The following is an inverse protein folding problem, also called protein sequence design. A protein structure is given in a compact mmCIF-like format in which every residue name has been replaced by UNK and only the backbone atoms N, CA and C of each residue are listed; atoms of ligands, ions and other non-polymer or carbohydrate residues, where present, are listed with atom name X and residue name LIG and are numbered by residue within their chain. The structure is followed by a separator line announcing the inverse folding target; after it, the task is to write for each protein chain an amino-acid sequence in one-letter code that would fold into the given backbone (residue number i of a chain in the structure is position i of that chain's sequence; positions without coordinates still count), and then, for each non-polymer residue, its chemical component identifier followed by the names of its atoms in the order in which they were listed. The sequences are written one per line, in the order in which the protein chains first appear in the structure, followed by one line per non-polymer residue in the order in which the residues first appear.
data_IF_023288006603
#
_entry.id   IF_023288006603
#
_cell.length_a   1.000
_cell.length_b   1.000
_cell.length_c   1.000
_cell.angle_alpha   90.00
_cell.angle_beta   90.00
_cell.angle_gamma   90.00
#
_symmetry.space_group_name_H-M   'P 1'
#
loop_
_entity.id
_entity.type
_entity.pdbx_description
1 polymer ?
#
# COMPACT_ATOMS: atom_id res chain seq x y z
N UNK A 1 -4.72 25.36 19.93
CA UNK A 1 -4.99 23.53 19.24
C UNK A 1 -5.95 23.71 17.46
N UNK A 2 -5.26 23.09 16.79
CA UNK A 2 -6.14 23.90 15.43
C UNK A 2 -7.28 22.36 14.97
N UNK A 3 -8.20 22.99 14.31
CA UNK A 3 -9.51 21.78 14.44
C UNK A 3 -8.76 21.07 13.55
N UNK A 4 -8.85 19.19 13.37
CA UNK A 4 -9.06 18.17 12.41
C UNK A 4 -9.81 18.68 11.62
N UNK A 5 -9.53 17.60 10.09
CA UNK A 5 -10.05 18.38 8.52
C UNK A 5 -11.51 17.20 9.48
N UNK A 6 -11.40 15.67 9.78
CA UNK A 6 -12.46 15.18 9.83
C UNK A 6 -13.75 15.38 10.69
N UNK A 7 -12.60 16.72 11.43
CA UNK A 7 -13.42 17.56 12.90
C UNK A 7 -14.64 18.75 12.34
N UNK A 8 -14.38 19.02 10.36
CA UNK A 8 -15.15 20.52 10.04
C UNK A 8 -16.54 19.49 9.68
N UNK A 9 -17.79 20.41 9.74
CA UNK A 9 -19.01 19.98 9.11
C UNK A 9 -19.15 19.46 8.00
N UNK A 10 -18.29 20.06 6.95
CA UNK A 10 -18.37 19.50 5.31
C UNK A 10 -17.29 18.18 5.03
N UNK A 11 -17.17 17.98 6.00
CA UNK A 11 -16.41 16.33 6.14
C UNK A 11 -17.87 15.17 5.84
N UNK A 12 -17.63 14.11 4.87
CA UNK A 12 -16.70 14.49 3.63
C UNK A 12 -16.33 15.10 2.61
N UNK A 13 -17.30 15.60 2.01
CA UNK A 13 -17.63 16.97 1.38
C UNK A 13 -16.13 17.69 0.75
N UNK A 14 -15.59 17.71 0.31
CA UNK A 14 -14.14 18.36 0.12
C UNK A 14 -14.66 19.37 -1.57
N UNK A 15 -14.33 20.25 -0.93
CA UNK A 15 -14.11 21.17 -2.17
C UNK A 15 -13.11 21.43 -2.49
N UNK A 16 -12.67 21.67 -3.64
CA UNK A 16 -11.44 22.22 -4.12
C UNK A 16 -11.66 23.23 -5.02
N UNK A 17 -10.30 23.97 -5.38
CA UNK A 17 -10.38 25.43 -6.40
C UNK A 17 -9.43 24.66 -6.93
N UNK A 18 -10.26 24.47 -8.48
CA UNK A 18 -9.16 23.56 -9.77
C UNK A 18 -8.73 24.40 -9.92
N UNK A 19 -9.08 25.95 -10.20
CA UNK A 19 -7.97 26.61 -11.17
C UNK A 19 -6.46 26.77 -10.36
N UNK A 20 -6.95 27.00 -8.75
CA UNK A 20 -5.52 27.21 -7.79
C UNK A 20 -4.65 25.66 -7.99
N UNK A 21 -5.10 24.66 -7.95
CA UNK A 21 -4.98 23.02 -8.26
C UNK A 21 -3.97 23.20 -9.71
N UNK A 22 -4.61 23.65 -10.59
CA UNK A 22 -4.07 23.12 -11.58
C UNK A 22 -2.77 23.34 -12.64
N UNK A 23 -2.18 24.56 -11.71
CA UNK A 23 -1.01 25.04 -12.01
C UNK A 23 0.13 23.79 -11.62
N UNK A 24 -0.15 23.81 -10.17
CA UNK A 24 0.61 22.94 -9.34
C UNK A 24 0.61 21.45 -9.83
N UNK A 25 -0.40 20.86 -10.19
CA UNK A 25 -0.60 19.48 -10.56
C UNK A 25 -0.05 19.42 -11.91
N UNK A 26 -0.02 20.54 -12.82
CA UNK A 26 0.93 20.39 -14.34
C UNK A 26 2.55 20.56 -13.84
N UNK A 27 3.08 21.10 -12.92
CA UNK A 27 4.33 20.43 -12.88
C UNK A 27 4.70 19.51 -11.98
N UNK A 28 4.05 18.97 -11.43
CA UNK A 28 3.72 17.61 -10.04
C UNK A 28 3.75 16.65 -11.57
N UNK A 29 2.57 16.59 -12.51
CA UNK A 29 2.91 15.93 -13.64
C UNK A 29 4.07 15.71 -14.61
N UNK A 30 4.57 16.51 -14.51
CA UNK A 30 5.79 16.93 -15.49
C UNK A 30 6.80 16.70 -15.14
N UNK A 31 7.50 17.06 -14.03
CA UNK A 31 8.22 16.54 -12.65
C UNK A 31 8.61 14.76 -12.88
N UNK A 32 7.07 13.82 -12.54
CA UNK A 32 6.44 13.08 -12.50
C UNK A 32 7.07 11.86 -14.04
N UNK A 33 7.42 12.65 -15.46
CA UNK A 33 7.11 12.29 -16.59
C UNK A 33 8.66 12.32 -16.56
N UNK A 34 9.25 13.14 -16.14
CA UNK A 34 10.75 13.19 -16.18
C UNK A 34 11.50 12.18 -15.34
N UNK A 35 11.18 12.01 -14.35
CA UNK A 35 11.82 11.37 -12.96
C UNK A 35 11.39 9.84 -13.77
N UNK A 36 10.12 9.46 -14.31
CA UNK A 36 9.50 7.86 -15.37
C UNK A 36 10.93 7.78 -16.34
N UNK A 37 10.64 8.96 -17.20
CA UNK A 37 11.34 8.45 -18.27
C UNK A 37 13.14 8.42 -17.99
N UNK A 38 13.13 9.05 -16.89
CA UNK A 38 15.19 8.52 -16.36
C UNK A 38 14.99 7.36 -15.39
N UNK A 39 14.37 6.90 -14.84
CA UNK A 39 13.92 5.77 -14.00
C UNK A 39 14.43 4.68 -15.21
N UNK A 40 13.40 4.93 -16.44
CA UNK A 40 13.57 3.28 -17.09
C UNK A 40 15.05 3.04 -17.35
N UNK A 41 16.42 3.91 -17.10
CA UNK A 41 17.17 3.61 -17.93
C UNK A 41 17.93 2.83 -16.28
N UNK A 42 17.41 3.05 -15.35
CA UNK A 42 18.20 2.48 -13.87
C UNK A 42 18.01 0.97 -13.78
N UNK A 43 19.29 0.36 -13.72
CA UNK A 43 19.35 -1.10 -13.01
C UNK A 43 18.72 -1.64 -12.36
N UNK A 44 18.38 -2.87 -12.34
CA UNK A 44 17.71 -3.79 -11.11
C UNK A 44 18.59 -3.48 -9.77
N UNK A 45 19.39 -3.43 -9.84
CA UNK A 45 20.52 -2.70 -8.43
C UNK A 45 20.11 -2.17 -7.96
N UNK A 46 20.34 -0.85 -8.49
CA UNK A 46 20.04 0.59 -8.36
C UNK A 46 18.35 0.86 -7.99
N UNK A 47 17.66 0.04 -8.55
CA UNK A 47 16.07 -0.30 -8.26
C UNK A 47 15.72 -0.77 -6.79
N UNK A 48 16.89 -2.11 -6.94
CA UNK A 48 16.82 -2.91 -5.31
C UNK A 48 17.03 -1.93 -4.46
N UNK A 49 18.37 -1.41 -4.48
CA UNK A 49 18.70 -0.04 -3.25
C UNK A 49 17.51 0.79 -2.71
N UNK A 50 16.51 1.52 -4.22
CA UNK A 50 15.72 2.71 -3.87
C UNK A 50 14.53 1.93 -2.82
N UNK A 51 14.21 0.51 -3.51
CA UNK A 51 12.86 0.19 -2.86
C UNK A 51 13.80 -0.22 -1.34
N UNK A 52 14.60 -0.86 -0.98
CA UNK A 52 15.27 -1.05 0.19
C UNK A 52 15.16 -0.05 1.11
N UNK A 53 15.42 1.25 0.79
CA UNK A 53 15.68 2.59 1.60
C UNK A 53 13.82 2.86 1.58
N UNK A 54 13.21 2.41 0.76
CA UNK A 54 11.77 3.21 0.96
C UNK A 54 11.13 1.91 1.75
N UNK A 55 10.89 0.87 1.81
CA UNK A 55 10.74 -0.44 3.19
C UNK A 55 11.59 0.75 4.39
N UNK A 56 12.60 0.56 4.44
CA UNK A 56 13.30 0.75 5.62
C UNK A 56 12.75 2.29 6.35
N UNK A 57 12.27 3.44 4.98
CA UNK A 57 11.44 4.77 5.80
C UNK A 57 9.99 4.78 6.20
N UNK A 58 9.54 3.68 5.25
CA UNK A 58 8.21 3.27 5.62
C UNK A 58 8.06 2.65 6.90
N UNK A 59 8.43 1.52 7.59
CA UNK A 59 8.54 0.85 8.71
C UNK A 59 9.14 1.82 9.36
N UNK A 60 10.09 2.69 9.47
CA UNK A 60 10.39 3.51 10.64
C UNK A 60 9.28 4.74 10.76
N UNK A 61 8.73 5.25 9.66
CA UNK A 61 7.49 6.38 10.19
C UNK A 61 6.33 5.54 11.08
N UNK A 62 6.41 4.00 10.74
CA UNK A 62 5.18 2.89 11.97
C UNK A 62 6.19 2.55 13.42
N UNK A 63 7.41 3.22 13.77
CA UNK A 63 8.41 2.61 14.17
C UNK A 63 8.76 1.22 14.85
N UNK A 64 8.78 0.49 13.43
CA UNK A 64 9.32 -0.34 13.48
C UNK A 64 11.24 -0.29 12.63
N UNK A 65 11.87 -1.36 13.26
CA UNK A 65 13.41 -1.14 12.86
C UNK A 65 13.01 -2.42 12.52
N UNK A 66 13.59 -2.64 10.69
CA UNK A 66 14.02 -3.89 9.97
C UNK A 66 15.80 -3.82 9.58
N UNK A 67 16.11 -5.40 9.94
CA UNK A 67 17.44 -5.54 9.27
C UNK A 67 17.43 -4.92 7.56
N UNK A 68 18.53 -4.15 7.34
CA UNK A 68 18.53 -4.26 6.01
C UNK A 68 19.00 -5.39 5.51
N UNK A 69 19.68 -6.13 6.16
CA UNK A 69 20.23 -7.40 5.03
C UNK A 69 18.99 -8.05 4.76
N UNK A 70 17.72 -8.42 5.77
CA UNK A 70 17.03 -9.20 5.26
C UNK A 70 16.18 -8.25 4.07
N UNK A 71 15.28 -7.49 4.46
CA UNK A 71 15.06 -6.55 3.72
C UNK A 71 15.66 -6.23 2.05
N UNK A 72 16.95 -6.51 1.97
CA UNK A 72 17.41 -6.89 0.49
C UNK A 72 17.39 -8.01 0.37
N UNK A 73 17.50 -9.06 1.07
CA UNK A 73 17.58 -10.33 0.60
C UNK A 73 15.90 -10.62 -0.38
N UNK A 74 14.89 -9.79 0.33
CA UNK A 74 13.86 -10.07 0.31
C UNK A 74 13.60 -8.95 -1.37
N UNK A 75 13.78 -8.12 -1.47
CA UNK A 75 14.53 -7.34 -2.57
C UNK A 75 14.78 -7.76 -3.79
N UNK A 76 15.57 -8.51 -3.50
CA UNK A 76 16.70 -9.11 -4.60
C UNK A 76 15.78 -10.23 -4.63
N UNK A 77 15.53 -11.08 -4.06
CA UNK A 77 14.08 -12.24 -4.53
C UNK A 77 13.54 -12.39 -5.38
N UNK A 78 12.56 -10.70 -5.07
CA UNK A 78 11.67 -10.19 -6.13
C UNK A 78 11.78 -9.59 -7.08
N UNK A 79 12.83 -9.36 -7.13
CA UNK A 79 13.42 -8.20 -8.75
C UNK A 79 14.41 -9.56 -9.48
N UNK A 80 14.34 -10.56 -9.14
CA UNK A 80 15.22 -11.98 -9.80
C UNK A 80 16.74 -11.61 -9.89
N UNK A 81 17.22 -10.85 -8.93
CA UNK A 81 18.46 -11.10 -8.63
C UNK A 81 19.24 -12.29 -7.89
N UNK A 82 20.33 -12.34 -8.48
CA UNK A 82 20.99 -13.49 -7.57
C UNK A 82 20.74 -13.53 -6.20
N UNK A 83 20.87 -14.37 -5.37
CA UNK A 83 20.51 -14.05 -3.85
C UNK A 83 21.40 -15.45 -3.26
N UNK A 84 22.30 -15.95 -3.97
CA UNK A 84 23.06 -16.56 -3.35
C UNK A 84 23.77 -16.13 -2.28
N UNK A 85 23.76 -16.46 -0.77
CA UNK A 85 24.17 -16.62 0.24
C UNK A 85 23.66 -15.06 0.98
N UNK A 86 22.15 -14.49 0.39
CA UNK A 86 21.50 -13.99 1.37
C UNK A 86 20.88 -14.46 2.03
N UNK A 87 20.55 -14.05 3.76
CA UNK A 87 19.50 -14.25 4.79
C UNK A 87 18.27 -14.73 3.97
N UNK A 88 17.73 -15.44 5.10
CA UNK A 88 16.42 -15.60 4.44
C UNK A 88 15.71 -14.76 5.51
N UNK A 89 14.83 -13.49 4.69
CA UNK A 89 13.77 -12.87 5.21
C UNK A 89 13.08 -13.32 6.14
N UNK A 90 12.35 -12.64 7.47
CA UNK A 90 11.43 -13.51 8.13
C UNK A 90 9.94 -12.96 7.61
N UNK A 91 9.15 -13.52 7.66
CA UNK A 91 7.58 -13.84 6.87
C UNK A 91 6.90 -12.29 6.84
N UNK A 92 7.41 -11.33 8.42
CA UNK A 92 6.66 -10.08 8.31
C UNK A 92 7.23 -9.09 7.31
N UNK A 93 9.20 -9.22 7.20
CA UNK A 93 9.74 -8.39 6.48
C UNK A 93 9.11 -8.73 4.95
N UNK A 94 9.48 -10.16 4.69
CA UNK A 94 8.52 -10.51 3.06
C UNK A 94 7.17 -9.78 2.92
N UNK A 95 6.50 -9.68 4.09
CA UNK A 95 4.77 -9.39 3.38
C UNK A 95 4.92 -7.76 3.53
N UNK A 96 6.44 -7.27 3.95
CA UNK A 96 5.99 -5.82 3.83
C UNK A 96 6.33 -5.30 2.46
N UNK A 97 7.90 -6.01 2.18
CA UNK A 97 8.30 -6.05 1.00
C UNK A 97 6.94 -5.91 -0.25
N UNK A 98 6.06 -7.54 -0.18
CA UNK A 98 5.42 -7.97 -1.14
C UNK A 98 4.26 -6.70 -1.10
N UNK A 99 3.81 -6.06 -0.06
CA UNK A 99 2.96 -4.76 -0.19
C UNK A 99 3.20 -3.68 -0.92
N UNK A 100 4.32 -3.32 -0.43
CA UNK A 100 5.18 -2.02 -1.26
C UNK A 100 5.61 -1.92 -2.95
N UNK A 101 6.08 -3.40 -3.29
CA UNK A 101 6.22 -3.77 -4.68
C UNK A 101 4.71 -3.99 -5.22
N UNK A 102 3.70 -4.31 -4.22
CA UNK A 102 1.88 -4.61 -5.22
C UNK A 102 1.66 -3.50 -5.63
N UNK A 103 1.91 -2.41 -4.82
CA UNK A 103 1.51 -0.92 -5.02
C UNK A 103 0.64 -0.58 -5.99
N UNK A 104 -0.74 -0.88 -5.68
CA UNK A 104 -1.37 -1.06 -6.93
C UNK A 104 -1.53 0.48 -8.30
N UNK A 105 -0.78 -0.71 -9.22
CA UNK A 105 -0.80 0.35 -11.01
C UNK A 105 -2.01 1.23 -11.24
N UNK A 106 -1.65 2.25 -11.21
CA UNK A 106 -2.83 3.74 -11.34
C UNK A 106 -3.83 3.68 -13.02
N UNK A 107 -4.10 2.38 -13.22
CA UNK A 107 -4.80 2.03 -14.15
C UNK A 107 -6.17 0.96 -13.06
N UNK A 108 -7.39 1.95 -13.05
CA UNK A 108 -8.67 1.22 -12.09
C UNK A 108 -8.50 0.20 -10.93
N UNK A 109 -9.63 1.01 -10.26
CA UNK A 109 -9.75 0.21 -8.68
C UNK A 109 -9.49 0.31 -7.72
N UNK A 110 -9.06 1.66 -7.09
CA UNK A 110 -8.61 1.71 -5.58
C UNK A 110 -9.74 1.32 -4.54
N UNK A 111 -10.80 0.23 -4.86
CA UNK A 111 -11.19 -0.06 -3.73
C UNK A 111 -11.13 -2.32 -3.33
N UNK A 112 -10.68 -2.47 -4.59
CA UNK A 112 -9.75 -3.91 -4.38
C UNK A 112 -8.21 -4.22 -3.54
N UNK A 113 -7.86 -2.90 -4.11
CA UNK A 113 -6.29 -3.05 -4.19
C UNK A 113 -6.11 -2.82 -2.38
N UNK A 114 -6.81 -1.49 -2.06
CA UNK A 114 -6.70 -0.84 -0.46
C UNK A 114 -6.98 -2.31 0.29
N UNK A 115 -8.09 -3.52 0.19
CA UNK A 115 -8.44 -4.13 1.41
C UNK A 115 -7.74 -4.98 0.77
N UNK A 116 -6.65 -5.49 -0.42
CA UNK A 116 -5.82 -6.34 0.35
C UNK A 116 -4.23 -5.61 1.01
N UNK A 117 -3.84 -4.67 0.53
CA UNK A 117 -3.11 -3.91 1.74
C UNK A 117 -3.68 -3.59 3.04
N UNK A 118 -4.64 -3.05 3.56
CA UNK A 118 -4.82 -3.25 4.46
C UNK A 118 -4.71 -4.48 5.10
N UNK A 119 -5.21 -5.51 4.22
CA UNK A 119 -5.13 -7.05 5.05
C UNK A 119 -3.23 -7.23 5.24
N UNK A 120 -2.65 -7.03 4.67
CA UNK A 120 -1.65 -7.30 4.63
C UNK A 120 -0.73 -6.46 5.74
N UNK A 121 -1.35 -5.38 6.12
CA UNK A 121 -0.79 -4.07 6.84
C UNK A 121 -1.03 -4.46 8.36
N UNK A 122 -2.43 -5.38 8.42
CA UNK A 122 -3.02 -5.86 10.12
C UNK A 122 -2.74 -6.73 10.74
N UNK A 123 -1.59 -7.50 9.82
CA UNK A 123 -0.78 -9.07 10.39
C UNK A 123 0.24 -8.42 11.73
N UNK A 124 0.80 -7.31 11.91
CA UNK A 124 1.57 -7.40 13.11
C UNK A 124 0.88 -6.25 14.03
N UNK A 125 -0.19 -5.73 13.71
CA UNK A 125 -0.65 -4.54 14.31
C UNK A 125 -1.44 -4.87 15.55
N UNK A 126 -1.70 -5.30 16.73
CA UNK A 126 -1.79 -5.65 17.76
C UNK A 126 -2.43 -4.49 18.58
N UNK A 127 -3.22 -3.65 17.74
CA UNK A 127 -3.65 -2.28 17.96
C UNK A 127 -5.26 -2.06 17.37
N UNK A 128 -5.46 -3.17 16.04
CA UNK A 128 -6.83 -3.04 15.34
C UNK A 128 -7.94 -4.02 16.27
N UNK A 129 -7.40 -4.99 17.42
CA UNK A 129 -8.07 -5.97 17.86
C UNK A 129 -9.47 -5.19 18.71
N UNK A 130 -9.72 -4.20 18.60
CA UNK A 130 -10.96 -3.23 19.78
C UNK A 130 -11.40 -2.36 18.16
N UNK A 131 -11.28 -2.72 17.20
CA UNK A 131 -12.02 -1.86 15.97
C UNK A 131 -13.13 -2.60 15.46
N UNK A 132 -13.33 -3.78 15.56
CA UNK A 132 -13.98 -4.85 15.19
C UNK A 132 -15.54 -4.72 15.82
N UNK A 133 -15.58 -4.03 16.80
CA UNK A 133 -17.30 -4.37 17.77
C UNK A 133 -18.19 -3.57 17.18
N UNK A 134 -18.17 -2.57 16.04
CA UNK A 134 -18.69 -1.77 15.70
C UNK A 134 -19.51 -2.59 14.57
N UNK A 135 -19.96 -3.55 14.59
CA UNK A 135 -20.96 -4.19 13.48
C UNK A 135 -22.28 -3.24 13.16
N UNK A 136 -22.07 -2.04 12.20
CA UNK A 136 -23.40 -1.61 12.28
C UNK A 136 -23.37 -0.82 10.59
N UNK A 137 -22.54 -0.64 10.17
CA UNK A 137 -22.13 -0.15 8.38
C UNK A 137 -22.51 -0.68 7.99
N UNK A 138 -22.79 -1.87 7.83
CA UNK A 138 -23.14 -2.77 6.15
C UNK A 138 -24.55 -3.43 6.46
N UNK A 139 -25.40 -2.66 6.45
CA UNK A 139 -26.77 -3.25 6.50
C UNK A 139 -27.65 -2.62 5.19
N UNK A 140 -27.10 -2.56 3.96
CA UNK A 140 -28.57 -2.43 3.21
C UNK A 140 -28.10 -2.72 1.93
N UNK A 141 -28.51 -3.49 1.04
CA UNK A 141 -29.06 -4.05 -0.22
C UNK A 141 -27.75 -4.69 -1.28
N UNK A 142 -27.47 -5.61 -1.78
CA UNK A 142 -28.22 -6.45 -2.44
C UNK A 142 -28.08 -8.26 -2.23
N UNK A 143 -29.38 -8.29 -2.49
CA UNK A 143 -29.55 -10.28 -2.33
C UNK A 143 -29.55 -10.44 -3.70
N UNK A 144 -28.56 -10.92 -3.76
CA UNK A 144 -28.18 -12.41 -4.83
C UNK A 144 -28.82 -13.60 -3.70
N UNK A 145 -29.83 -14.09 -4.58
CA UNK A 145 -30.20 -15.04 -4.49
C UNK A 145 -29.31 -16.65 -4.59
N UNK A 146 -28.40 -17.02 -4.03
CA UNK A 146 -28.06 -18.40 -3.85
C UNK A 146 -28.52 -19.10 -2.98
N UNK A 147 -29.65 -19.77 -3.55
CA UNK A 147 -30.08 -20.94 -3.45
C UNK A 147 -29.33 -22.04 -3.27
N UNK A 148 -28.75 -22.70 -1.71
CA UNK A 148 -28.31 -23.75 -1.50
C UNK A 148 -29.05 -25.44 -1.87
N UNK A 149 -28.03 -26.08 -2.49
CA UNK A 149 -28.18 -27.45 -2.40
C UNK A 149 -29.49 -28.39 -2.15
N UNK A 150 -28.90 -29.57 -2.65
CA UNK A 150 -29.00 -30.74 -1.86
C UNK A 150 -28.74 -31.69 -3.25
N UNK A 151 -27.23 -32.78 -2.35
CA UNK A 151 -27.32 -34.27 -3.06
C UNK A 151 -28.16 -35.16 -2.59
N UNK A 152 -28.11 -36.35 -3.00
CA UNK A 152 -28.51 -37.49 -3.28
C UNK A 152 -29.63 -38.02 -3.75
N UNK A 153 -29.90 -39.15 -4.67
CA UNK A 153 -30.96 -39.94 -5.45
C UNK A 153 -30.48 -39.80 -6.57
#
# INVERSE_FOLDING_TARGET
MGRYIWQRTGWPRLTSRSEELLVALGRVRHAQGELAARAEHVGLEARAEVLVDEAMTTAAIEGESLPRDAVHSSVARRLGLATAGLPVAERHVDGLVEMLMDAPKPRRALVRGTCGWLACCAVPNRVLRHAQDHSGWFSHRHRVHAGRLRACG
#
